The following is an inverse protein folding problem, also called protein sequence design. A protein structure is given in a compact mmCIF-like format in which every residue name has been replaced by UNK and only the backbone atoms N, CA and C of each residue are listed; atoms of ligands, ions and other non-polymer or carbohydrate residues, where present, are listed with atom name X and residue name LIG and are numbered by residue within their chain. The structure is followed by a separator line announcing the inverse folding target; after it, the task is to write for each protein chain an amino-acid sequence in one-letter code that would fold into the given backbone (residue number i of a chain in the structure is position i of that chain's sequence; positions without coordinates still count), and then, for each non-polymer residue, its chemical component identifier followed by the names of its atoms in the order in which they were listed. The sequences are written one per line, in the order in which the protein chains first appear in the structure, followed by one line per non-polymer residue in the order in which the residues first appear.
data_IF_368285069125
#
_entry.id   IF_368285069125
#
_cell.length_a   1.000
_cell.length_b   1.000
_cell.length_c   1.000
_cell.angle_alpha   90.00
_cell.angle_beta   90.00
_cell.angle_gamma   90.00
#
_symmetry.space_group_name_H-M   'P 1'
#
loop_
_entity.id
_entity.type
_entity.pdbx_description
1 polymer ?
#
# COMPACT_ATOMS: atom_id res chain seq x y z
N UNK A 1 -4.87 -40.51 33.65
CA UNK A 1 -5.91 -39.22 32.93
C UNK A 1 -6.98 -40.23 31.33
N UNK A 2 -7.90 -40.88 31.80
CA UNK A 2 -8.41 -41.61 30.77
C UNK A 2 -8.60 -41.22 29.23
N UNK A 3 -8.02 -41.52 28.19
CA UNK A 3 -7.99 -41.82 27.02
C UNK A 3 -9.22 -42.66 26.68
N UNK A 4 -10.19 -41.36 25.79
CA UNK A 4 -11.63 -42.33 25.78
C UNK A 4 -11.79 -41.54 23.89
N UNK A 5 -11.23 -43.01 23.15
CA UNK A 5 -11.72 -43.30 21.50
C UNK A 5 -13.13 -43.22 21.42
N UNK A 6 -13.59 -42.54 20.75
CA UNK A 6 -15.05 -42.74 20.20
C UNK A 6 -14.78 -42.77 18.59
N UNK A 7 -15.08 -43.93 18.26
CA UNK A 7 -15.39 -44.56 17.16
C UNK A 7 -16.89 -44.00 16.83
N UNK A 8 -17.25 -43.59 15.29
CA UNK A 8 -18.77 -43.25 14.39
C UNK A 8 -18.73 -43.91 13.62
N UNK A 9 -19.22 -45.27 13.54
CA UNK A 9 -19.70 -45.63 11.81
C UNK A 9 -21.03 -45.37 11.27
N UNK A 10 -21.63 -44.89 10.50
CA UNK A 10 -23.16 -44.61 9.84
C UNK A 10 -22.77 -44.44 8.49
N UNK A 11 -23.86 -45.78 8.03
CA UNK A 11 -24.26 -46.24 6.67
C UNK A 11 -24.21 -45.13 5.64
N UNK A 12 -23.74 -45.72 4.43
CA UNK A 12 -23.58 -45.84 2.34
C UNK A 12 -25.69 -46.07 2.55
N UNK A 13 -26.18 -44.78 1.35
CA UNK A 13 -27.31 -45.51 0.82
C UNK A 13 -26.79 -45.62 -0.04
N UNK A 14 -26.32 -47.37 -0.80
CA UNK A 14 -26.43 -47.51 -2.07
C UNK A 14 -28.16 -47.04 -2.20
N UNK A 15 -28.03 -46.29 -3.88
CA UNK A 15 -29.38 -46.83 -4.49
C UNK A 15 -29.47 -45.67 -5.52
N UNK A 16 -29.78 -46.53 -6.81
CA UNK A 16 -30.21 -45.51 -8.63
C UNK A 16 -29.65 -44.92 -9.12
N UNK A 17 -28.65 -46.13 -9.89
CA UNK A 17 -28.09 -45.61 -11.57
C UNK A 17 -29.51 -46.05 -12.59
N UNK A 18 -29.85 -45.03 -12.61
CA UNK A 18 -30.75 -44.70 -13.92
C UNK A 18 -30.24 -44.37 -15.37
N UNK A 19 -29.85 -45.15 -15.70
CA UNK A 19 -29.50 -44.38 -17.30
C UNK A 19 -29.93 -43.66 -18.08
N UNK A 20 -30.11 -42.49 -17.54
CA UNK A 20 -30.71 -41.43 -19.23
C UNK A 20 -29.79 -41.08 -20.05
N UNK A 21 -29.27 -41.56 -21.40
CA UNK A 21 -29.09 -41.30 -22.43
C UNK A 21 -29.07 -39.47 -22.23
N UNK A 22 -28.30 -38.99 -21.79
CA UNK A 22 -28.37 -37.19 -21.92
C UNK A 22 -27.76 -37.48 -23.55
N UNK A 23 -28.53 -36.83 -24.67
CA UNK A 23 -27.88 -36.40 -25.86
C UNK A 23 -27.48 -35.26 -25.90
N UNK A 24 -26.00 -35.52 -26.50
CA UNK A 24 -24.90 -34.57 -26.41
C UNK A 24 -25.04 -33.55 -27.24
N UNK A 25 -25.96 -32.56 -27.36
CA UNK A 25 -26.28 -31.45 -28.01
C UNK A 25 -24.85 -30.70 -27.90
N UNK A 26 -23.62 -30.95 -28.62
CA UNK A 26 -22.85 -30.05 -28.66
C UNK A 26 -22.99 -28.84 -28.59
N UNK A 27 -22.85 -27.92 -27.01
CA UNK A 27 -23.08 -26.59 -27.03
C UNK A 27 -22.66 -25.74 -28.20
N UNK A 28 -23.50 -24.71 -28.69
CA UNK A 28 -23.64 -24.26 -30.06
C UNK A 28 -22.50 -23.41 -29.96
N UNK A 29 -21.48 -23.58 -30.66
CA UNK A 29 -20.66 -22.05 -31.06
C UNK A 29 -21.03 -21.06 -30.29
N UNK A 30 -22.01 -20.38 -30.46
CA UNK A 30 -22.73 -19.35 -30.37
C UNK A 30 -22.82 -18.68 -28.71
N UNK A 31 -22.67 -20.02 -27.71
CA UNK A 31 -23.44 -19.75 -26.46
C UNK A 31 -22.03 -19.70 -25.99
N UNK A 32 -20.44 -19.96 -25.87
CA UNK A 32 -19.43 -20.58 -25.96
C UNK A 32 -18.76 -19.12 -26.20
N UNK A 33 -19.10 -18.44 -27.86
CA UNK A 33 -18.94 -17.41 -27.98
C UNK A 33 -19.41 -15.79 -27.41
N UNK A 34 -20.62 -16.41 -26.88
CA UNK A 34 -21.78 -15.04 -25.96
C UNK A 34 -20.64 -15.07 -24.48
N UNK A 35 -20.66 -16.57 -23.86
CA UNK A 35 -19.93 -16.46 -22.67
C UNK A 35 -18.52 -15.74 -22.81
N UNK A 36 -17.49 -15.89 -23.91
CA UNK A 36 -16.31 -15.10 -23.82
C UNK A 36 -16.36 -13.47 -24.30
N UNK A 37 -17.50 -13.31 -24.65
CA UNK A 37 -17.71 -11.77 -25.04
C UNK A 37 -18.11 -10.94 -23.83
N UNK A 38 -19.15 -11.81 -22.70
CA UNK A 38 -18.97 -11.34 -21.60
C UNK A 38 -18.22 -11.56 -20.62
N UNK A 39 -17.52 -12.37 -20.49
CA UNK A 39 -15.39 -12.49 -19.91
C UNK A 39 -14.77 -11.05 -20.22
N UNK A 40 -14.81 -11.19 -21.47
CA UNK A 40 -14.32 -9.58 -21.85
C UNK A 40 -14.28 -8.52 -21.52
N UNK A 41 -16.17 -8.22 -21.70
CA UNK A 41 -16.46 -6.90 -20.75
C UNK A 41 -16.32 -6.39 -19.22
N UNK A 42 -17.02 -7.99 -19.05
CA UNK A 42 -16.38 -7.46 -17.46
C UNK A 42 -14.90 -7.55 -17.14
N UNK A 43 -14.10 -7.84 -17.97
CA UNK A 43 -13.01 -8.10 -17.78
C UNK A 43 -12.44 -6.52 -17.97
N UNK A 44 -12.86 -6.01 -19.33
CA UNK A 44 -12.16 -4.45 -19.34
C UNK A 44 -12.45 -3.98 -18.34
N UNK A 45 -13.72 -3.74 -17.51
CA UNK A 45 -14.64 -3.31 -16.35
C UNK A 45 -13.75 -2.69 -14.81
N UNK A 46 -13.38 -4.43 -14.58
CA UNK A 46 -12.77 -4.80 -13.77
C UNK A 46 -11.47 -4.57 -14.12
N UNK A 47 -10.95 -4.55 -15.13
CA UNK A 47 -9.48 -3.82 -15.23
C UNK A 47 -9.49 -2.28 -15.14
N UNK A 48 -10.40 -1.85 -15.62
CA UNK A 48 -10.17 -0.34 -15.38
C UNK A 48 -10.65 0.03 -14.27
N UNK A 49 -11.41 -0.36 -13.27
CA UNK A 49 -11.99 -0.15 -11.74
C UNK A 49 -10.45 -0.35 -10.89
N UNK A 50 -9.79 -1.64 -11.03
CA UNK A 50 -8.67 -1.89 -10.17
C UNK A 50 -7.55 -1.27 -10.45
N UNK A 51 -7.50 -0.77 -12.14
CA UNK A 51 -6.38 -0.13 -12.50
C UNK A 51 -6.93 1.45 -12.15
N UNK A 52 -7.91 1.81 -11.43
CA UNK A 52 -8.79 3.33 -11.09
C UNK A 52 -8.07 4.08 -9.91
N UNK A 53 -6.55 3.63 -9.75
CA UNK A 53 -6.00 4.41 -9.08
C UNK A 53 -6.24 5.79 -9.50
N UNK A 54 -5.82 6.66 -9.08
CA UNK A 54 -6.09 8.18 -9.15
C UNK A 54 -5.26 8.96 -8.19
N UNK A 55 -4.64 9.86 -8.14
CA UNK A 55 -4.17 11.01 -7.56
C UNK A 55 -5.42 12.01 -7.53
N UNK A 56 -6.01 12.18 -6.62
CA UNK A 56 -6.80 13.24 -6.30
C UNK A 56 -6.67 14.33 -6.42
N UNK A 57 -7.69 15.25 -6.93
CA UNK A 57 -7.05 16.93 -7.28
C UNK A 57 -6.36 17.98 -6.49
N UNK A 58 -6.60 17.27 -4.84
CA UNK A 58 -6.05 18.21 -4.19
C UNK A 58 -4.45 17.61 -3.85
N UNK A 59 -4.31 16.75 -4.20
CA UNK A 59 -2.85 16.05 -4.20
C UNK A 59 -2.08 16.51 -5.11
N UNK A 60 -2.69 16.93 -6.00
CA UNK A 60 -1.72 17.31 -7.71
C UNK A 60 -0.92 18.18 -7.04
N UNK A 61 -0.88 19.35 -5.87
CA UNK A 61 0.16 20.28 -5.39
C UNK A 61 1.02 19.81 -4.33
N UNK A 62 0.63 18.19 -4.20
CA UNK A 62 1.24 17.39 -2.62
C UNK A 62 1.89 15.87 -3.07
N UNK A 63 2.50 16.14 -4.62
CA UNK A 63 2.75 15.09 -4.90
C UNK A 63 3.77 14.34 -4.22
N UNK A 64 4.61 15.42 -3.35
CA UNK A 64 5.80 14.99 -2.48
C UNK A 64 5.57 14.46 -1.25
N UNK A 65 4.35 14.33 -0.86
CA UNK A 65 3.69 13.53 0.59
C UNK A 65 3.72 12.03 0.16
N UNK A 66 3.45 11.71 -0.84
CA UNK A 66 3.20 10.63 -1.36
C UNK A 66 4.65 9.76 -1.44
N UNK A 67 4.93 9.39 -0.43
CA UNK A 67 6.28 8.89 -0.25
C UNK A 67 6.21 7.23 0.49
N UNK A 68 4.94 6.70 0.63
CA UNK A 68 4.93 5.76 1.61
C UNK A 68 4.39 4.43 0.55
N UNK A 69 5.04 3.50 1.33
CA UNK A 69 4.51 2.17 0.38
C UNK A 69 4.67 1.28 1.61
N UNK A 70 3.57 0.38 1.81
CA UNK A 70 3.54 -1.08 2.53
C UNK A 70 3.65 -2.25 1.58
N UNK A 71 5.19 -3.12 2.11
CA UNK A 71 5.53 -4.67 1.49
C UNK A 71 4.78 -5.59 1.90
N UNK A 72 4.27 -6.49 1.14
CA UNK A 72 3.38 -7.99 1.84
C UNK A 72 4.05 -8.74 1.18
N UNK A 73 5.23 -8.76 0.67
CA UNK A 73 6.54 -9.66 0.87
C UNK A 73 6.17 -9.92 -1.46
N UNK A 74 4.98 -10.03 -1.97
CA UNK A 74 4.16 -9.80 -2.94
C UNK A 74 3.88 -8.51 -3.70
N UNK A 75 3.96 -7.79 -4.44
CA UNK A 75 2.93 -7.05 -5.21
C UNK A 75 1.74 -7.67 -5.49
N UNK A 76 0.65 -6.75 -5.47
CA UNK A 76 -0.89 -6.79 -5.33
C UNK A 76 -1.21 -7.38 -4.08
N UNK A 77 -0.16 -8.03 -3.16
CA UNK A 77 -1.06 -8.66 -2.33
C UNK A 77 -2.44 -7.63 -1.14
N UNK A 78 -2.96 -8.20 -0.98
CA UNK A 78 -4.08 -6.89 -0.14
C UNK A 78 -3.29 -6.62 1.53
N UNK A 79 -3.42 -5.70 1.71
CA UNK A 79 -3.07 -5.09 3.00
C UNK A 79 -4.00 -4.82 3.48
N UNK A 80 -4.51 -6.06 4.58
CA UNK A 80 -5.17 -6.40 5.59
C UNK A 80 -4.94 -5.91 7.20
N UNK A 81 -6.08 -5.20 7.67
CA UNK A 81 -5.78 -4.62 9.13
C UNK A 81 -5.55 -6.18 9.91
N UNK A 82 -4.54 -5.67 11.11
CA UNK A 82 -4.06 -6.75 12.13
C UNK A 82 -2.63 -7.48 10.99
N UNK A 83 -2.60 -7.47 10.15
CA UNK A 83 -1.46 -8.16 9.65
C UNK A 83 -0.22 -7.03 9.70
N UNK A 84 1.14 -7.79 9.75
CA UNK A 84 1.96 -6.90 9.50
C UNK A 84 3.00 -6.95 7.72
N UNK A 85 3.76 -5.79 8.30
CA UNK A 85 4.24 -5.38 6.54
C UNK A 85 5.54 -4.47 6.72
N UNK A 86 6.38 -4.40 5.72
CA UNK A 86 7.59 -3.23 5.72
C UNK A 86 6.87 -2.24 5.11
N UNK A 87 7.21 -1.67 5.54
CA UNK A 87 6.58 0.44 6.07
C UNK A 87 7.92 1.04 5.02
N UNK A 88 7.96 1.35 3.70
CA UNK A 88 8.79 1.72 3.33
C UNK A 88 8.51 3.17 2.07
N UNK A 89 9.47 3.62 2.65
CA UNK A 89 9.89 5.12 1.74
C UNK A 89 10.43 5.13 0.63
N UNK A 90 9.45 5.73 -0.26
CA UNK A 90 10.17 5.70 -2.17
C UNK A 90 10.91 6.96 -2.42
N UNK A 91 11.08 8.03 -1.37
CA UNK A 91 11.99 8.96 -1.43
C UNK A 91 13.50 8.47 -1.22
N UNK A 92 13.43 7.93 -0.23
CA UNK A 92 14.57 7.62 0.45
C UNK A 92 15.00 6.02 0.52
N UNK A 93 13.99 5.23 -0.07
CA UNK A 93 14.24 4.11 -0.76
C UNK A 93 14.63 3.09 0.62
N UNK A 94 13.66 3.50 1.87
CA UNK A 94 14.31 2.99 3.34
C UNK A 94 13.21 2.37 3.83
N UNK A 95 13.32 1.63 4.73
CA UNK A 95 12.03 0.37 5.17
C UNK A 95 12.38 0.96 6.75
N UNK A 96 11.51 0.92 7.30
CA UNK A 96 11.13 1.60 8.49
C UNK A 96 11.69 0.52 9.90
N UNK A 97 12.23 0.72 10.63
CA UNK A 97 12.70 -0.21 11.30
C UNK A 97 13.06 0.73 12.84
N UNK A 98 12.90 -0.12 14.05
CA UNK A 98 13.26 0.30 14.99
C UNK A 98 14.75 0.61 15.07
N UNK A 99 15.41 1.68 15.79
CA UNK A 99 16.66 1.77 15.98
C UNK A 99 17.07 2.69 17.28
N UNK A 100 17.09 2.20 18.35
CA UNK A 100 17.68 2.31 19.77
C UNK A 100 18.25 3.93 19.60
N UNK A 101 18.13 4.99 19.81
CA UNK A 101 18.63 5.93 20.62
C UNK A 101 19.00 7.00 21.72
N UNK A 102 19.19 7.99 22.00
CA UNK A 102 19.63 8.41 23.08
C UNK A 102 18.45 9.70 23.13
N UNK A 103 18.63 10.64 22.03
CA UNK A 103 18.18 11.79 22.05
C UNK A 103 17.11 12.21 20.64
N UNK A 104 16.16 10.95 20.32
CA UNK A 104 15.39 11.05 19.34
C UNK A 104 14.20 9.97 19.39
N UNK A 105 13.47 10.06 18.47
CA UNK A 105 12.57 8.90 18.39
C UNK A 105 13.46 7.74 17.74
N UNK A 106 12.64 6.58 18.37
CA UNK A 106 13.48 5.11 18.20
C UNK A 106 13.54 4.51 16.72
N UNK A 107 13.43 5.24 15.61
CA UNK A 107 13.52 4.84 14.27
C UNK A 107 14.83 4.70 13.61
N UNK A 108 14.77 3.62 12.81
CA UNK A 108 16.20 4.01 12.11
C UNK A 108 15.59 3.37 10.52
N UNK A 109 17.05 3.23 9.77
CA UNK A 109 16.43 2.91 8.24
C UNK A 109 17.02 1.57 7.78
N UNK A 110 16.16 0.83 7.28
CA UNK A 110 16.56 -0.79 6.70
C UNK A 110 17.04 -0.92 5.21
N UNK A 111 17.19 -1.75 4.92
CA UNK A 111 17.44 -1.93 3.00
C UNK A 111 15.65 -2.09 2.97
N UNK A 112 15.24 -1.80 1.65
CA UNK A 112 14.03 -2.70 1.30
C UNK A 112 13.64 -4.04 1.03
N UNK A 113 14.74 -4.33 0.16
CA UNK A 113 14.94 -5.98 0.11
C UNK A 113 14.79 -6.42 1.48
N UNK A 114 14.64 -6.22 2.55
CA UNK A 114 14.76 -7.06 3.93
C UNK A 114 13.36 -7.54 4.11
N UNK A 115 13.37 -9.27 4.03
CA UNK A 115 12.02 -9.70 3.91
C UNK A 115 11.36 -9.76 5.46
N UNK A 116 11.62 -8.87 6.25
CA UNK A 116 11.30 -8.36 7.64
C UNK A 116 10.22 -7.61 7.97
N UNK A 117 9.22 -8.01 8.22
CA UNK A 117 7.71 -7.44 8.34
C UNK A 117 7.43 -7.19 9.65
N UNK A 118 7.79 -5.72 10.03
CA UNK A 118 8.21 -5.59 11.73
C UNK A 118 7.37 -4.46 11.77
N UNK A 119 6.34 -4.18 11.16
CA UNK A 119 4.99 -2.82 11.26
C UNK A 119 3.84 -3.76 11.23
N UNK A 120 2.88 -3.95 12.29
CA UNK A 120 1.62 -3.87 12.39
C UNK A 120 0.38 -2.72 12.19
N UNK A 121 0.45 -3.01 11.12
CA UNK A 121 -1.14 -2.40 11.06
C UNK A 121 -2.38 -2.01 11.33
N UNK A 122 -3.34 -1.43 11.95
CA UNK A 122 -4.63 -2.09 12.76
C UNK A 122 -5.77 -0.79 12.12
N UNK A 123 -6.56 -1.18 11.46
CA UNK A 123 -7.85 0.25 11.32
C UNK A 123 -8.45 0.53 12.02
N UNK A 124 -8.75 1.54 12.21
CA UNK A 124 -9.69 2.10 13.52
C UNK A 124 -11.09 1.81 13.60
N UNK A 125 -12.21 1.47 12.55
CA UNK A 125 -12.91 0.95 12.19
C UNK A 125 -12.97 -0.74 11.30
N UNK A 126 -13.37 -1.58 11.82
CA UNK A 126 -13.27 -2.73 11.29
C UNK A 126 -11.76 -3.42 10.83
N UNK A 127 -12.39 -5.11 10.56
CA UNK A 127 -10.90 -5.96 10.46
C UNK A 127 -10.66 -6.04 9.13
N UNK A 128 -10.78 -5.22 7.99
CA UNK A 128 -10.72 -6.24 6.67
C UNK A 128 -9.60 -5.27 5.95
N UNK A 129 -9.41 -5.40 4.73
CA UNK A 129 -8.66 -4.42 3.98
C UNK A 129 -8.51 -3.31 4.43
N UNK A 130 -7.65 -2.46 4.43
CA UNK A 130 -7.14 -0.85 4.24
C UNK A 130 -7.16 -0.56 3.04
N UNK A 131 -7.77 0.91 3.03
CA UNK A 131 -8.33 1.77 1.90
C UNK A 131 -7.76 2.96 2.15
N UNK A 132 -7.38 3.93 1.19
CA UNK A 132 -7.36 5.23 1.13
C UNK A 132 -8.62 6.10 1.50
N UNK A 133 -7.94 6.83 2.60
CA UNK A 133 -8.98 7.34 3.44
C UNK A 133 -8.61 6.78 5.29
N UNK A 134 -8.60 5.98 5.04
CA UNK A 134 -8.75 5.00 6.84
C UNK A 134 -7.72 5.53 7.40
N UNK A 135 -8.17 5.69 8.93
CA UNK A 135 -7.29 6.13 10.30
C UNK A 135 -7.06 4.70 10.50
N UNK A 136 -5.49 4.60 10.65
CA UNK A 136 -4.93 3.17 11.70
C UNK A 136 -3.94 4.03 12.43
N UNK A 137 -3.40 2.70 13.15
CA UNK A 137 -3.22 2.61 14.25
C UNK A 137 -1.56 1.58 13.87
N UNK A 138 -0.32 2.23 13.96
CA UNK A 138 0.86 1.51 13.42
C UNK A 138 1.77 0.96 14.62
N UNK A 139 2.47 0.17 14.50
CA UNK A 139 2.76 -0.85 15.09
C UNK A 139 4.35 -1.76 15.31
N UNK A 140 5.13 -0.77 15.77
CA UNK A 140 6.51 -1.65 15.39
C UNK A 140 7.04 -2.40 16.26
N UNK A 141 6.87 -3.91 15.70
CA UNK A 141 7.66 -4.94 16.73
C UNK A 141 9.24 -4.34 17.15
N UNK A 142 9.42 -4.99 18.25
CA UNK A 142 8.75 -5.52 19.37
C UNK A 142 8.58 -4.27 20.27
N UNK A 143 8.34 -3.00 19.62
CA UNK A 143 8.66 -1.90 20.50
C UNK A 143 6.90 -1.12 21.16
N UNK A 144 6.44 -1.11 20.06
CA UNK A 144 5.17 -0.68 20.07
C UNK A 144 4.55 0.07 19.61
N UNK A 145 3.24 0.79 19.51
CA UNK A 145 2.31 1.71 19.11
C UNK A 145 2.86 3.17 18.41
N UNK A 146 3.22 3.65 17.50
CA UNK A 146 3.74 5.08 16.91
C UNK A 146 2.64 6.06 17.44
N UNK A 147 3.25 6.58 18.39
CA UNK A 147 2.42 7.99 18.90
C UNK A 147 3.55 9.44 18.23
N UNK A 148 2.00 10.47 18.10
CA UNK A 148 2.91 11.71 18.72
C UNK A 148 3.54 11.47 19.78
N UNK A 149 4.99 12.75 19.99
CA UNK A 149 5.27 13.09 21.36
C UNK A 149 6.21 14.15 20.88
N UNK A 150 5.74 15.63 21.07
CA UNK A 150 6.97 16.92 21.50
C UNK A 150 8.22 16.09 21.34
N UNK A 151 9.08 16.55 21.17
CA UNK A 151 10.14 16.04 21.23
C UNK A 151 11.29 17.29 20.99
N UNK A 152 12.31 17.66 21.77
CA UNK A 152 13.45 18.53 21.47
C UNK A 152 14.52 18.54 20.07
N UNK A 153 14.47 17.21 19.94
CA UNK A 153 15.58 16.76 18.92
C UNK A 153 14.91 15.65 18.40
N UNK A 154 15.17 15.64 16.81
CA UNK A 154 14.51 14.97 15.74
C UNK A 154 13.30 14.93 15.32
N UNK A 155 12.58 13.87 14.89
CA UNK A 155 11.15 14.11 14.42
C UNK A 155 10.20 13.71 15.84
N UNK A 156 8.66 14.83 15.99
CA UNK A 156 7.40 14.36 17.29
C UNK A 156 6.99 13.09 16.83
N UNK A 157 7.79 12.01 17.13
CA UNK A 157 6.89 10.42 17.28
C UNK A 157 7.71 9.69 17.98
N UNK A 158 7.45 8.91 19.12
CA UNK A 158 7.41 7.59 19.83
C UNK A 158 6.83 6.63 19.90
N UNK A 159 7.22 5.65 20.12
CA UNK A 159 6.58 4.27 20.47
C UNK A 159 6.03 4.82 21.88
N UNK A 160 4.23 3.82 22.36
CA UNK A 160 4.03 3.41 22.92
C UNK A 160 3.54 1.59 22.95
N UNK A 161 4.39 0.98 24.15
CA UNK A 161 4.02 -0.01 24.45
C UNK A 161 2.44 -0.72 24.31
N UNK A 162 1.69 0.10 24.64
CA UNK A 162 0.63 -0.38 25.48
C UNK A 162 -1.02 -0.61 24.48
N UNK A 163 -0.83 1.10 24.02
CA UNK A 163 -2.26 1.21 23.73
C UNK A 163 -1.86 1.77 21.63
N UNK A 164 -3.10 1.16 21.17
CA UNK A 164 -2.77 1.35 19.75
C UNK A 164 -3.83 2.83 19.27
N UNK A 165 -2.56 3.85 18.90
CA UNK A 165 -2.76 5.01 18.55
C UNK A 165 -2.89 5.32 17.14
N UNK A 166 -4.53 5.58 16.92
CA UNK A 166 -5.28 5.89 15.55
C UNK A 166 -5.41 7.40 14.88
N UNK A 167 -3.91 7.44 15.08
CA UNK A 167 -3.06 9.32 14.34
C UNK A 167 -2.89 8.74 13.25
N UNK A 168 -2.87 8.12 12.14
CA UNK A 168 -2.53 7.95 11.04
C UNK A 168 -3.66 7.94 9.89
N UNK A 169 -3.89 9.21 9.25
CA UNK A 169 -4.42 8.57 7.69
C UNK A 169 -3.86 8.70 6.58
N UNK A 170 -4.06 7.36 6.01
CA UNK A 170 -3.50 7.07 4.87
C UNK A 170 -4.21 8.02 4.00
N UNK A 171 -3.57 8.21 2.86
CA UNK A 171 -3.70 9.65 1.65
C UNK A 171 -3.00 8.96 0.26
N UNK A 172 -3.50 9.85 -0.52
CA UNK A 172 -2.76 9.38 -1.83
C UNK A 172 -3.44 9.01 -3.00
N UNK A 173 -4.35 8.53 -2.49
CA UNK A 173 -5.26 7.67 -3.83
C UNK A 173 -6.39 8.60 -3.47
N UNK A 174 -7.59 8.26 -4.29
CA UNK A 174 -9.16 8.28 -3.86
C UNK A 174 -9.86 7.28 -2.97
N UNK A 175 -10.22 7.91 -1.88
CA UNK A 175 -10.83 7.64 -0.59
C UNK A 175 -11.77 6.28 -1.02
N UNK A 176 -11.60 5.70 0.22
CA UNK A 176 -12.37 4.06 -0.23
C UNK A 176 -11.77 3.07 -0.69
N UNK A 177 -10.83 3.31 -2.00
CA UNK A 177 -9.81 2.50 -2.82
C UNK A 177 -9.16 1.79 -2.24
N UNK A 178 -9.27 0.39 -2.26
CA UNK A 178 -8.43 -0.51 -1.71
C UNK A 178 -7.09 -0.42 -1.96
N UNK A 179 -5.91 -0.64 -0.38
CA UNK A 179 -5.06 -0.28 -0.99
C UNK A 179 -4.22 -1.44 -0.75
N UNK A 180 -2.78 -1.94 -1.83
CA UNK A 180 -2.29 -3.16 -2.22
C UNK A 180 -1.35 -2.91 -1.74
N UNK A 181 -0.21 -3.95 -1.87
CA UNK A 181 1.03 -4.31 -1.58
C UNK A 181 1.62 -3.12 -2.84
N UNK A 182 2.90 -2.40 -2.62
CA UNK A 182 3.34 -1.44 -3.44
C UNK A 182 2.83 -0.19 -4.06
N UNK A 183 1.11 -0.47 -3.64
CA UNK A 183 0.49 1.19 -4.59
C UNK A 183 0.96 2.08 -3.01
N UNK A 184 1.62 3.42 -3.89
CA UNK A 184 2.30 4.59 -3.19
C UNK A 184 1.06 5.10 -2.35
N UNK A 185 1.33 5.71 -1.02
CA UNK A 185 0.39 6.90 -0.37
C UNK A 185 1.04 7.77 0.15
N UNK A 186 0.46 8.57 1.32
CA UNK A 186 0.93 9.21 1.81
C UNK A 186 0.47 9.11 3.36
N UNK A 187 0.82 9.58 4.32
CA UNK A 187 0.77 9.67 5.95
C UNK A 187 0.54 10.55 6.84
N UNK A 188 -0.48 11.00 6.93
CA UNK A 188 -1.09 12.22 7.65
C UNK A 188 -1.64 12.05 8.83
N UNK A 189 -0.75 12.20 9.76
CA UNK A 189 -0.86 12.76 11.18
C UNK A 189 -2.16 13.52 11.61
N UNK A 190 -2.98 12.81 11.99
CA UNK A 190 -4.66 13.39 12.21
C UNK A 190 -4.49 14.58 13.24
N UNK A 191 -4.10 14.36 14.38
CA UNK A 191 -3.67 14.85 15.40
C UNK A 191 -2.65 14.59 16.39
N UNK A 192 -1.77 15.53 17.32
CA UNK A 192 -2.00 16.88 17.33
C UNK A 192 -1.47 17.68 16.10
N UNK A 193 -0.98 17.40 15.27
CA UNK A 193 0.43 17.95 14.39
C UNK A 193 -0.20 18.18 13.01
N UNK A 194 -1.35 17.15 12.48
CA UNK A 194 -2.42 17.78 11.56
C UNK A 194 -1.42 17.99 9.99
N UNK A 195 -0.74 17.14 10.08
CA UNK A 195 0.69 17.14 8.74
C UNK A 195 0.67 15.71 8.31
N UNK A 196 1.51 16.01 7.10
CA UNK A 196 2.31 14.62 6.57
C UNK A 196 3.29 14.40 6.96
N UNK A 197 3.43 13.07 7.09
CA UNK A 197 5.52 12.63 7.33
C UNK A 197 5.71 12.74 6.31
N UNK A 198 7.03 12.97 5.29
CA UNK A 198 7.90 12.89 4.68
C UNK A 198 9.12 12.80 4.98
N UNK A 199 10.16 12.33 4.03
CA UNK A 199 11.68 11.57 3.59
C UNK A 199 12.07 13.51 4.43
N UNK A 200 12.78 13.41 5.01
CA UNK A 200 13.77 14.82 4.96
C UNK A 200 15.16 14.67 5.63
N UNK A 201 16.09 14.65 5.33
CA UNK A 201 17.03 14.59 5.34
C UNK A 201 17.69 15.20 6.52
N UNK A 202 18.56 14.43 7.74
CA UNK A 202 18.34 15.73 8.94
C UNK A 202 20.21 15.08 9.66
N UNK A 203 20.60 16.05 10.29
CA UNK A 203 22.07 15.96 10.76
C UNK A 203 22.26 14.95 11.70
N UNK A 204 20.61 15.26 12.20
CA UNK A 204 20.11 14.17 13.34
C UNK A 204 19.10 13.31 13.46
N UNK A 205 19.18 12.43 14.23
CA UNK A 205 17.46 11.48 14.50
C UNK A 205 17.78 10.76 13.10
N UNK A 206 16.38 10.44 12.68
CA UNK A 206 16.01 9.61 11.52
C UNK A 206 15.91 10.82 10.80
N UNK A 207 15.62 10.62 9.50
CA UNK A 207 15.65 11.25 8.33
C UNK A 207 14.14 11.74 7.70
N UNK A 208 13.04 11.99 8.84
CA UNK A 208 12.07 12.18 9.04
C UNK A 208 11.64 13.34 9.10
N UNK A 209 10.45 14.12 8.73
CA UNK A 209 9.83 15.03 8.45
C UNK A 209 8.59 15.32 8.90
N UNK A 210 8.14 16.85 8.84
CA UNK A 210 6.43 16.93 8.61
C UNK A 210 6.59 18.37 7.44
N UNK A 211 5.64 17.74 6.64
CA UNK A 211 5.52 18.17 5.85
C UNK A 211 5.44 20.61 5.60
N UNK A 212 5.98 21.06 5.41
CA UNK A 212 6.29 22.41 5.56
C UNK A 212 6.77 23.08 6.55
N UNK A 213 6.35 22.21 7.58
CA UNK A 213 6.97 22.73 9.16
C UNK A 213 8.25 22.45 9.53
N UNK A 214 8.77 21.17 9.05
CA UNK A 214 10.09 20.72 9.43
C UNK A 214 11.16 21.43 8.06
N UNK A 215 11.90 22.41 9.13
CA UNK A 215 12.99 22.31 7.99
C UNK A 215 13.98 21.40 8.28
N UNK A 216 14.13 20.44 6.86
CA UNK A 216 14.93 19.80 6.56
C UNK A 216 16.39 20.36 6.45
N UNK A 217 17.67 19.57 6.53
CA UNK A 217 19.20 20.34 6.25
C UNK A 217 19.99 19.42 6.92
N UNK A 218 21.54 19.67 6.10
CA UNK A 218 22.89 19.33 6.17
C UNK A 218 23.92 19.89 4.96
N UNK A 219 25.16 20.43 5.35
CA UNK A 219 25.85 20.22 4.06
C UNK A 219 26.39 19.15 3.45
N UNK A 220 26.24 17.51 3.98
CA UNK A 220 26.33 16.53 2.82
C UNK A 220 24.93 16.17 2.49
N UNK A 221 23.79 17.43 2.50
CA UNK A 221 22.75 16.51 2.11
C UNK A 221 22.54 17.24 0.53
N UNK A 222 23.24 18.64 0.25
CA UNK A 222 23.24 19.30 -0.83
C UNK A 222 23.54 17.97 -2.21
N UNK A 223 23.85 16.64 -2.42
CA UNK A 223 23.54 15.92 -3.36
C UNK A 223 22.64 14.96 -3.06
N UNK A 224 22.16 14.55 -2.46
CA UNK A 224 20.79 13.82 -2.24
C UNK A 224 19.61 15.29 -2.01
N UNK A 225 20.16 16.02 -1.41
CA UNK A 225 19.02 16.97 -1.31
C UNK A 225 18.86 18.25 -2.54
N UNK A 226 19.56 17.87 -3.59
CA UNK A 226 19.11 18.55 -4.60
C UNK A 226 17.63 17.65 -5.52
N UNK A 227 17.81 16.44 -5.25
CA UNK A 227 16.63 15.71 -5.73
C UNK A 227 15.47 15.44 -4.61
N UNK A 228 15.98 14.80 -3.32
CA UNK A 228 15.07 14.75 -2.48
C UNK A 228 14.76 15.13 -0.73
N UNK A 229 15.86 15.90 -0.81
CA UNK A 229 15.82 16.66 0.61
C UNK A 229 15.34 18.20 0.62
N UNK A 230 15.87 19.03 1.38
CA UNK A 230 14.99 20.21 1.71
C UNK A 230 14.97 21.26 0.83
N UNK A 231 16.17 21.48 0.26
CA UNK A 231 16.11 22.55 -1.09
C UNK A 231 16.19 21.54 -2.40
N UNK A 232 15.61 20.61 -2.02
CA UNK A 232 15.50 20.19 -3.88
C UNK A 232 14.37 19.61 -4.59
N UNK A 233 14.42 19.37 -5.92
CA UNK A 233 13.17 18.73 -6.27
C UNK A 233 11.80 18.53 -5.64
N UNK A 234 11.89 17.45 -4.89
CA UNK A 234 10.99 16.91 -3.59
C UNK A 234 10.49 17.45 -2.77
N UNK A 235 11.65 18.91 -1.85
CA UNK A 235 10.82 19.15 -0.55
C UNK A 235 10.30 19.86 -1.10
N UNK A 236 9.38 20.18 0.02
CA UNK A 236 8.94 22.19 0.49
C UNK A 236 7.86 22.83 -0.72
N UNK A 237 8.23 22.71 -1.58
CA UNK A 237 7.67 23.84 -2.55
C UNK A 237 6.74 23.37 -3.79
N UNK A 238 6.77 22.16 -3.83
CA UNK A 238 5.89 21.38 -4.86
C UNK A 238 6.87 21.44 -5.77
N UNK A 239 6.93 19.86 -6.24
CA UNK A 239 6.91 19.52 -7.51
C UNK A 239 6.69 20.53 -8.99
N UNK A 240 7.60 20.82 -9.48
CA UNK A 240 7.27 21.41 -10.72
C UNK A 240 8.29 21.13 -11.78
N UNK A 241 7.35 21.11 -12.91
CA UNK A 241 8.07 20.70 -14.18
C UNK A 241 8.48 18.89 -14.60
N UNK A 242 9.62 18.75 -15.20
CA UNK A 242 9.80 17.61 -15.75
C UNK A 242 10.02 16.47 -14.30
N UNK A 243 10.28 17.05 -13.24
CA UNK A 243 10.44 16.15 -11.86
C UNK A 243 8.96 15.90 -11.50
N UNK A 244 7.94 16.69 -11.22
CA UNK A 244 7.04 15.98 -11.40
C UNK A 244 6.41 15.54 -12.06
N UNK A 245 6.10 15.37 -12.86
CA UNK A 245 5.84 14.53 -14.16
C UNK A 245 6.69 13.21 -14.16
N UNK A 246 8.11 13.26 -13.75
CA UNK A 246 8.20 11.91 -13.51
C UNK A 246 8.04 11.00 -12.19
N UNK A 247 7.89 12.12 -11.04
CA UNK A 247 7.60 11.59 -10.18
C UNK A 247 6.20 10.66 -10.01
N UNK A 248 5.07 11.60 -10.83
CA UNK A 248 3.74 11.39 -10.69
C UNK A 248 3.66 9.61 -11.40
N UNK A 249 4.72 9.89 -12.71
CA UNK A 249 4.91 8.74 -13.73
C UNK A 249 5.45 7.66 -13.03
N UNK A 250 6.52 7.74 -11.70
CA UNK A 250 6.65 6.89 -11.14
C UNK A 250 5.56 6.38 -10.28
N UNK A 251 4.74 7.04 -9.32
CA UNK A 251 3.60 6.40 -8.66
C UNK A 251 2.58 5.92 -9.50
N UNK A 252 2.20 6.47 -10.27
CA UNK A 252 0.97 5.78 -11.12
C UNK A 252 1.30 4.05 -11.59
N UNK A 253 2.98 4.52 -12.30
CA UNK A 253 3.12 2.60 -12.48
C UNK A 253 3.32 1.84 -11.11
N UNK A 254 3.38 2.40 -10.29
CA UNK A 254 3.56 1.59 -8.79
C UNK A 254 2.19 1.33 -8.68
N UNK A 255 1.42 1.91 -8.98
CA UNK A 255 0.05 1.66 -8.23
C UNK A 255 -0.69 0.91 -9.46
N UNK A 256 -0.87 1.08 -10.48
CA UNK A 256 -1.18 0.20 -11.41
C UNK A 256 -0.50 -0.97 -11.80
N UNK A 257 0.46 -0.93 -11.50
CA UNK A 257 1.79 -2.36 -11.46
C UNK A 257 0.71 -3.10 -10.42
N UNK A 258 0.88 -2.66 -9.01
CA UNK A 258 -0.05 -3.35 -7.81
C UNK A 258 -0.99 -3.85 -8.22
N UNK A 259 -1.78 -3.13 -8.69
CA UNK A 259 -3.58 -3.56 -9.21
C UNK A 259 -3.43 -4.31 -10.33
N UNK A 260 -2.33 -4.27 -11.29
CA UNK A 260 -2.44 -5.46 -12.02
C UNK A 260 -2.44 -6.66 -11.36
N UNK A 261 -1.15 -6.63 -11.10
CA UNK A 261 -0.43 -7.90 -9.90
C UNK A 261 -1.66 -8.87 -9.42
N UNK A 262 -2.43 -8.06 -8.42
CA UNK A 262 -3.81 -8.39 -8.19
C UNK A 262 -4.70 -9.24 -8.77
N UNK A 263 -4.90 -8.50 -9.77
CA UNK A 263 -6.09 -8.81 -10.86
C UNK A 263 -5.64 -10.34 -11.53
N UNK A 264 -4.22 -10.54 -11.92
CA UNK A 264 -3.61 -11.73 -12.17
C UNK A 264 -3.63 -12.63 -11.36
N UNK A 265 -3.63 -12.46 -9.89
CA UNK A 265 -3.42 -13.47 -9.37
C UNK A 265 -4.47 -13.53 -8.58
N UNK A 266 -5.71 -13.03 -8.92
CA UNK A 266 -6.94 -13.35 -8.54
C UNK A 266 -8.10 -14.52 -9.83
N UNK A 267 -7.09 -13.64 -10.49
CA UNK A 267 -8.41 -14.19 -12.14
C UNK A 267 -7.20 -15.96 -12.50
N UNK A 268 -6.31 -16.40 -12.06
CA UNK A 268 -5.11 -17.72 -12.28
C UNK A 268 -4.68 -17.29 -13.22
N UNK A 269 -4.57 -16.49 -13.28
CA UNK A 269 -3.25 -15.76 -14.59
C UNK A 269 -3.91 -15.71 -15.80
N UNK A 270 -5.18 -16.45 -16.11
CA UNK A 270 -5.84 -15.72 -17.39
C UNK A 270 -6.26 -14.60 -18.28
N UNK A 271 -6.48 -13.55 -17.18
CA UNK A 271 -6.85 -12.03 -17.83
C UNK A 271 -5.74 -11.70 -17.38
N UNK A 272 -4.11 -12.04 -17.30
CA UNK A 272 -3.03 -11.11 -16.80
C UNK A 272 -2.81 -10.75 -18.37
N UNK A 273 -2.91 -11.19 -19.24
CA UNK A 273 -2.41 -10.95 -21.03
C UNK A 273 -3.21 -9.41 -20.60
N UNK A 274 -4.79 -9.35 -20.64
CA UNK A 274 -5.56 -8.47 -21.22
C UNK A 274 -4.93 -7.21 -20.06
N UNK A 275 -4.92 -7.86 -19.20
CA UNK A 275 -4.52 -6.87 -17.23
C UNK A 275 -3.27 -6.35 -17.83
N UNK A 276 -1.94 -6.37 -18.98
CA UNK A 276 -0.69 -6.10 -19.20
C UNK A 276 -0.96 -5.07 -20.14
N UNK A 277 -1.78 -5.47 -21.02
CA UNK A 277 -2.55 -5.11 -22.52
C UNK A 277 -2.73 -3.15 -21.98
N UNK A 278 -4.15 -3.63 -21.05
CA UNK A 278 -4.63 -2.43 -20.29
C UNK A 278 -3.56 -1.01 -19.61
N UNK A 279 -2.38 -1.74 -19.07
CA UNK A 279 -1.61 -1.43 -18.01
C UNK A 279 -1.12 0.48 -18.48
N UNK A 280 -0.33 0.60 -19.90
CA UNK A 280 -0.11 1.58 -20.70
C UNK A 280 -1.17 2.76 -20.47
N UNK A 281 -2.29 2.07 -20.82
CA UNK A 281 -3.38 3.14 -20.89
C UNK A 281 -3.82 3.84 -19.58
N UNK A 282 -4.20 2.75 -18.98
CA UNK A 282 -4.59 3.06 -17.40
C UNK A 282 -3.12 4.06 -16.61
N UNK A 283 -2.41 4.27 -16.89
CA UNK A 283 -0.25 4.96 -16.50
C UNK A 283 -1.02 6.59 -17.24
N UNK A 284 -1.04 6.05 -18.91
CA UNK A 284 -1.36 7.49 -19.08
C UNK A 284 -2.69 8.71 -18.82
N UNK A 285 -3.80 7.61 -18.08
CA UNK A 285 -5.05 8.38 -17.34
C UNK A 285 -4.63 8.24 -16.42
N UNK A 286 -3.85 8.06 -15.28
CA UNK A 286 -3.41 8.55 -14.05
C UNK A 286 -2.53 9.90 -14.39
N UNK A 287 -1.53 10.12 -15.25
CA UNK A 287 -0.67 11.42 -15.55
C UNK A 287 -1.92 12.43 -16.22
N UNK A 288 -2.67 11.91 -16.58
CA UNK A 288 -3.59 13.31 -16.78
C UNK A 288 -3.99 14.41 -16.14
N UNK A 289 -3.94 13.64 -14.94
CA UNK A 289 -4.80 14.55 -13.70
C UNK A 289 -3.46 15.41 -13.14
#
# INVERSE_FOLDING_TARGET
MKTTTLIWLIALPLLGLTNAHAENRSPTKKATMIKMQHQAISSNQAVDNALAFSIPKNMNKKLNVIQWTMNAGTVGRPILSGNRYQLVNLASNCGLKHQKRTFAANLGCRKPSSKKMNLLVKRKKGDGQLRYGDVVALNLNPYGWLKYKRQKKGINISDDNHNPHFIWKIGGGKNGTKLLSGMPFSLYNIKPNKNYVIYCKRTWGIDFGYFKTTKCGGWSANLSGKVFGANGALSGDGMAGNLAKNWRDKLCKAAVGSASAYITAQSGGTTGVAVAAAAPKAIKKCNKW
#
